data_IF_678418894892
#
_entry.id   IF_678418894892
#
_cell.length_a   1.000
_cell.length_b   1.000
_cell.length_c   1.000
_cell.angle_alpha   90.00
_cell.angle_beta   90.00
_cell.angle_gamma   90.00
#
_symmetry.space_group_name_H-M   'P 1'
#
loop_
_entity.id
_entity.type
_entity.pdbx_description
1 polymer ?
#
# COMPACT_ATOMS: atom_id res chain seq x y z
N UNK A 1 0.44 -44.10 9.46
CA UNK A 1 1.16 -42.55 9.50
C UNK A 1 1.88 -42.14 8.71
N UNK A 2 3.12 -42.49 8.08
CA UNK A 2 3.75 -42.63 6.94
C UNK A 2 3.25 -42.00 5.55
N UNK A 3 1.96 -42.88 5.18
CA UNK A 3 0.95 -43.09 3.96
C UNK A 3 0.27 -41.71 3.82
N UNK A 4 0.01 -41.10 5.17
CA UNK A 4 -1.28 -40.11 5.91
C UNK A 4 -0.27 -38.99 5.53
N UNK A 5 0.60 -38.72 5.77
CA UNK A 5 1.82 -37.67 5.89
C UNK A 5 2.45 -37.41 4.36
N UNK A 6 2.22 -38.48 3.68
CA UNK A 6 2.89 -38.21 2.28
C UNK A 6 1.54 -37.56 1.44
N UNK A 7 0.05 -38.07 1.90
CA UNK A 7 -0.75 -37.40 1.43
C UNK A 7 -1.20 -36.11 1.74
N UNK A 8 -0.65 -35.56 2.53
CA UNK A 8 -0.68 -34.09 3.07
C UNK A 8 0.32 -33.39 2.64
N UNK A 9 1.71 -33.90 2.06
CA UNK A 9 2.63 -33.14 1.34
C UNK A 9 2.07 -32.93 -0.22
N UNK A 10 1.64 -34.34 -0.77
CA UNK A 10 1.05 -34.16 -1.93
C UNK A 10 -0.18 -32.98 -1.71
N UNK A 11 -1.14 -33.36 -0.92
CA UNK A 11 -2.18 -32.08 -1.26
C UNK A 11 -1.45 -30.50 -0.94
N UNK A 12 -0.38 -30.63 -0.26
CA UNK A 12 0.28 -29.31 -0.18
C UNK A 12 1.01 -28.44 -1.22
N UNK A 13 1.99 -29.74 -2.18
CA UNK A 13 2.38 -29.24 -3.03
C UNK A 13 1.23 -29.13 -4.37
N UNK A 14 0.24 -29.73 -4.06
CA UNK A 14 -0.87 -29.29 -5.26
C UNK A 14 -1.75 -27.89 -4.84
N UNK A 15 -2.13 -27.22 -3.72
CA UNK A 15 -2.45 -26.09 -3.20
C UNK A 15 -0.86 -25.21 -3.59
N UNK A 16 0.00 -25.58 -3.75
CA UNK A 16 1.22 -24.20 -3.87
C UNK A 16 0.86 -24.27 -5.40
N UNK A 17 0.12 -25.13 -6.57
CA UNK A 17 0.27 -25.07 -7.66
C UNK A 17 -0.77 -23.66 -8.21
N UNK A 18 -1.70 -23.32 -7.57
CA UNK A 18 -2.60 -22.20 -7.68
C UNK A 18 -3.44 -23.04 -8.84
N UNK A 19 -3.73 -21.70 -9.67
CA UNK A 19 -4.34 -22.15 -11.38
C UNK A 19 -3.46 -22.99 -11.65
N UNK A 20 -2.61 -23.65 -11.99
CA UNK A 20 -1.28 -24.47 -12.54
C UNK A 20 -0.09 -23.74 -13.13
N UNK A 21 0.84 -24.85 -13.89
CA UNK A 21 2.14 -24.26 -14.57
C UNK A 21 1.62 -23.14 -15.28
N UNK A 22 0.43 -23.33 -16.62
CA UNK A 22 0.65 -22.39 -17.75
C UNK A 22 0.27 -21.16 -17.46
N UNK A 23 -0.51 -21.08 -16.10
CA UNK A 23 -1.02 -19.50 -15.66
C UNK A 23 -0.35 -18.57 -14.75
N UNK A 24 0.87 -19.53 -14.43
CA UNK A 24 1.90 -19.25 -13.66
C UNK A 24 2.92 -18.64 -14.83
N UNK A 25 3.29 -19.19 -15.35
CA UNK A 25 4.05 -18.84 -16.79
C UNK A 25 3.51 -17.79 -17.20
N UNK A 26 2.01 -17.89 -17.59
CA UNK A 26 1.54 -16.14 -18.24
C UNK A 26 1.18 -14.96 -17.32
N UNK A 27 1.56 -15.33 -16.15
CA UNK A 27 1.95 -14.08 -14.69
C UNK A 27 3.31 -13.97 -15.20
N UNK A 28 3.95 -14.45 -15.16
CA UNK A 28 5.68 -14.09 -15.33
C UNK A 28 6.16 -13.78 -16.54
N UNK A 29 5.60 -14.10 -17.50
CA UNK A 29 5.70 -13.47 -18.94
C UNK A 29 4.97 -12.25 -18.92
N UNK A 30 4.10 -11.44 -18.18
CA UNK A 30 4.21 -10.10 -18.12
C UNK A 30 4.85 -9.31 -16.99
N UNK A 31 5.95 -9.74 -16.56
CA UNK A 31 6.61 -9.69 -15.56
C UNK A 31 6.32 -9.12 -13.88
N UNK A 32 5.45 -10.22 -13.93
CA UNK A 32 4.61 -10.27 -12.26
C UNK A 32 5.36 -11.24 -11.53
N UNK A 33 5.22 -11.39 -10.53
CA UNK A 33 5.08 -12.63 -9.84
C UNK A 33 4.08 -13.07 -9.15
N UNK A 34 4.16 -14.27 -8.83
CA UNK A 34 2.67 -15.04 -8.33
C UNK A 34 3.11 -14.51 -6.69
N UNK A 35 1.76 -14.93 -6.16
CA UNK A 35 0.88 -14.42 -4.89
C UNK A 35 2.40 -15.04 -3.46
N UNK A 36 2.86 -16.47 -3.77
CA UNK A 36 3.37 -16.71 -2.71
C UNK A 36 5.27 -16.11 -3.23
N UNK A 37 5.62 -16.06 -4.11
CA UNK A 37 6.92 -15.16 -4.65
C UNK A 37 6.91 -14.38 -3.97
N UNK A 38 5.65 -13.20 -4.03
CA UNK A 38 5.39 -12.07 -3.39
C UNK A 38 5.67 -11.96 -2.02
N UNK A 39 5.09 -12.99 -1.56
CA UNK A 39 5.53 -13.31 0.22
C UNK A 39 6.70 -13.83 0.18
N UNK A 40 7.23 -14.50 -0.43
CA UNK A 40 8.54 -14.65 -0.26
C UNK A 40 9.64 -13.99 -0.13
N UNK A 41 9.37 -13.24 -0.61
CA UNK A 41 10.10 -11.76 -0.64
C UNK A 41 10.02 -10.57 -0.09
N UNK A 42 8.50 -10.43 0.67
CA UNK A 42 8.78 -9.39 1.40
C UNK A 42 8.73 -9.80 2.77
N UNK A 43 8.76 -11.63 3.04
CA UNK A 43 8.96 -11.73 4.68
C UNK A 43 10.14 -12.07 4.99
N UNK A 44 10.50 -12.52 5.69
CA UNK A 44 12.01 -13.03 6.27
C UNK A 44 12.36 -14.23 6.25
N UNK A 45 13.06 -15.02 5.56
CA UNK A 45 13.27 -16.23 4.97
C UNK A 45 12.55 -17.27 6.08
N UNK A 46 12.28 -18.23 6.09
CA UNK A 46 11.54 -19.45 6.61
C UNK A 46 10.71 -18.75 7.97
N UNK A 47 10.16 -17.49 7.64
CA UNK A 47 9.34 -16.67 8.50
C UNK A 47 7.51 -17.10 7.97
N UNK A 48 7.11 -17.73 7.41
CA UNK A 48 5.80 -17.20 6.61
C UNK A 48 5.00 -18.58 6.89
N UNK A 49 4.51 -18.60 7.97
CA UNK A 49 3.14 -19.57 8.44
C UNK A 49 1.87 -19.28 7.58
N UNK A 50 1.53 -20.27 6.90
CA UNK A 50 0.33 -20.13 6.21
C UNK A 50 -0.99 -20.74 6.51
N UNK A 51 -2.00 -19.70 6.87
CA UNK A 51 -3.42 -20.27 6.73
C UNK A 51 -4.25 -20.68 6.34
N UNK A 52 -5.34 -21.49 6.57
CA UNK A 52 -6.51 -22.37 5.54
C UNK A 52 -6.01 -21.97 4.09
N UNK A 53 -4.82 -23.53 3.53
CA UNK A 53 -4.09 -23.36 2.61
C UNK A 53 -5.34 -24.69 1.82
N UNK A 54 -6.32 -25.26 2.51
CA UNK A 54 -7.03 -26.11 2.32
C UNK A 54 -8.44 -25.42 1.69
N UNK A 55 -8.96 -24.14 1.89
CA UNK A 55 -10.22 -23.88 2.25
C UNK A 55 -10.41 -23.59 0.77
N UNK A 56 -11.73 -23.79 0.35
CA UNK A 56 -12.63 -23.87 -0.72
C UNK A 56 -13.39 -23.08 -0.65
N UNK A 57 -14.39 -22.63 -2.13
CA UNK A 57 -15.40 -21.72 -2.28
C UNK A 57 -16.59 -23.00 -1.98
N UNK A 58 -17.78 -22.37 -1.81
CA UNK A 58 -19.07 -23.30 -1.34
C UNK A 58 -19.93 -23.40 -2.31
N UNK A 59 -19.72 -22.28 -3.56
CA UNK A 59 -20.84 -22.13 -4.56
C UNK A 59 -20.69 -23.15 -5.52
N UNK A 60 -22.12 -23.53 -5.99
CA UNK A 60 -22.51 -24.59 -6.55
C UNK A 60 -23.20 -24.26 -7.79
N UNK A 61 -23.32 -22.67 -7.98
CA UNK A 61 -23.98 -22.24 -8.95
C UNK A 61 -23.06 -21.97 -10.20
N UNK A 62 -23.61 -21.63 -11.62
CA UNK A 62 -22.79 -21.42 -12.53
C UNK A 62 -21.99 -22.39 -13.47
N UNK A 63 -21.48 -23.36 -12.61
CA UNK A 63 -21.05 -24.55 -12.90
C UNK A 63 -19.63 -24.71 -11.83
N UNK A 64 -19.53 -23.84 -10.91
CA UNK A 64 -18.48 -23.43 -9.63
C UNK A 64 -17.87 -25.01 -9.30
N UNK A 65 -19.26 -25.53 -8.51
CA UNK A 65 -18.70 -26.89 -8.11
C UNK A 65 -17.80 -27.76 -8.67
N UNK A 66 -17.73 -27.98 -10.32
CA UNK A 66 -17.00 -28.71 -11.23
C UNK A 66 -15.37 -28.19 -10.77
N UNK A 67 -15.17 -27.19 -10.66
CA UNK A 67 -13.90 -26.67 -10.48
C UNK A 67 -13.24 -25.96 -9.06
N UNK A 68 -12.64 -26.91 -8.35
CA UNK A 68 -12.40 -26.00 -6.84
C UNK A 68 -10.74 -25.74 -6.71
N UNK A 69 -10.49 -25.21 -6.49
CA UNK A 69 -8.77 -24.43 -6.12
C UNK A 69 -9.05 -24.46 -4.38
N UNK A 70 -7.61 -25.41 -3.77
CA UNK A 70 -7.64 -25.19 -2.53
C UNK A 70 -6.78 -23.42 -2.28
N UNK A 71 -7.55 -22.91 -1.33
CA UNK A 71 -6.97 -21.54 -1.03
C UNK A 71 -7.72 -20.25 -1.55
N UNK A 72 -8.83 -20.78 -2.17
CA UNK A 72 -9.39 -19.96 -3.25
C UNK A 72 -9.21 -18.70 -3.68
N UNK A 73 -8.36 -18.50 -4.10
CA UNK A 73 -7.32 -17.77 -4.44
C UNK A 73 -6.76 -16.97 -4.13
N UNK A 74 -6.68 -16.98 -2.87
CA UNK A 74 -5.49 -16.33 -1.76
C UNK A 74 -5.16 -16.78 -0.70
N UNK A 75 -3.61 -16.59 -0.76
CA UNK A 75 -2.84 -17.02 0.67
C UNK A 75 -2.72 -16.11 1.72
N UNK A 76 -2.75 -16.32 2.87
CA UNK A 76 -3.55 -15.73 3.97
C UNK A 76 -2.36 -16.21 4.87
N UNK A 77 -1.66 -15.76 5.54
CA UNK A 77 -0.60 -16.03 7.26
C UNK A 77 -0.27 -14.78 7.61
N UNK A 78 0.73 -15.18 8.53
CA UNK A 78 1.72 -14.09 8.91
C UNK A 78 2.68 -14.28 8.94
N UNK A 79 4.12 -13.70 9.25
CA UNK A 79 5.28 -13.64 9.23
C UNK A 79 6.24 -12.59 9.85
N UNK A 80 7.26 -12.36 9.47
CA UNK A 80 8.47 -11.48 10.67
C UNK A 80 8.88 -10.42 9.17
N UNK A 81 8.97 -9.00 9.45
CA UNK A 81 10.10 -8.42 8.93
C UNK A 81 10.91 -8.08 9.49
N UNK A 82 12.46 -8.15 9.35
CA UNK A 82 13.45 -7.87 10.42
C UNK A 82 13.01 -8.31 11.92
N UNK A 83 12.36 -9.70 11.84
CA UNK A 83 12.06 -10.34 12.90
C UNK A 83 10.91 -9.88 13.49
N UNK A 84 10.61 -8.60 13.62
CA UNK A 84 8.73 -8.04 13.51
C UNK A 84 7.50 -8.56 12.92
N UNK A 85 6.60 -9.08 13.90
CA UNK A 85 5.70 -10.01 13.17
C UNK A 85 4.92 -9.25 12.42
N UNK A 86 4.33 -9.51 11.77
CA UNK A 86 3.46 -8.60 10.59
C UNK A 86 2.16 -9.80 9.72
N UNK A 87 1.31 -9.51 9.20
CA UNK A 87 -0.12 -10.47 8.90
C UNK A 87 0.09 -10.00 7.24
N UNK A 88 -0.43 -11.09 6.81
CA UNK A 88 -0.47 -10.90 4.80
C UNK A 88 -1.26 -11.46 4.39
N UNK A 89 -1.96 -11.14 3.10
CA UNK A 89 -2.32 -11.90 2.35
C UNK A 89 -2.23 -11.28 1.09
N UNK A 90 -1.82 -12.45 -0.01
CA UNK A 90 -1.70 -12.10 -1.33
C UNK A 90 -2.77 -12.95 -2.60
N UNK A 91 -2.65 -12.41 -3.16
CA UNK A 91 -4.19 -12.55 -3.99
C UNK A 91 -3.58 -13.40 -4.77
N UNK A 92 -4.38 -14.62 -5.76
CA UNK A 92 -3.37 -15.20 -6.36
C UNK A 92 -4.38 -15.22 -7.78
N UNK A 93 -4.02 -14.02 -8.56
CA UNK A 93 -4.71 -13.75 -10.07
C UNK A 93 -4.77 -15.17 -10.75
N UNK A 94 -3.99 -16.58 -10.81
CA UNK A 94 -3.99 -17.68 -11.56
C UNK A 94 -5.20 -18.48 -11.10
N UNK A 95 -5.53 -18.42 -9.61
CA UNK A 95 -7.18 -18.79 -9.32
C UNK A 95 -8.53 -18.08 -9.22
N UNK A 96 -8.81 -18.22 -10.60
CA UNK A 96 -10.35 -17.09 -10.87
C UNK A 96 -10.54 -15.72 -11.14
N UNK A 97 -8.51 -15.42 -11.51
CA UNK A 97 -8.52 -13.65 -11.75
C UNK A 97 -8.01 -13.00 -10.48
N UNK A 98 -8.37 -13.73 -9.25
CA UNK A 98 -7.75 -13.51 -8.14
C UNK A 98 -9.07 -13.02 -7.33
N UNK A 99 -10.53 -13.24 -8.26
CA UNK A 99 -11.35 -13.21 -7.80
C UNK A 99 -12.31 -13.00 -5.96
N UNK A 100 -12.75 -12.03 -5.36
CA UNK A 100 -12.87 -12.28 -3.89
C UNK A 100 -14.25 -13.24 -3.94
N UNK A 101 -14.46 -14.18 -3.41
CA UNK A 101 -15.31 -15.05 -2.52
C UNK A 101 -16.04 -14.96 -1.13
N UNK A 102 -17.25 -15.39 -0.81
CA UNK A 102 -17.00 -15.75 0.53
C UNK A 102 -15.78 -15.98 1.70
N UNK A 103 -15.13 -17.07 0.66
CA UNK A 103 -14.33 -17.70 1.72
C UNK A 103 -12.93 -17.43 1.39
N UNK A 104 -12.84 -16.57 0.58
CA UNK A 104 -11.56 -15.84 -0.19
C UNK A 104 -11.95 -14.43 1.03
N UNK A 105 -12.61 -13.68 1.15
CA UNK A 105 -12.59 -12.86 2.50
C UNK A 105 -12.60 -13.63 3.38
N UNK A 106 -13.26 -14.15 3.62
CA UNK A 106 -13.15 -15.07 5.65
C UNK A 106 -11.68 -15.02 5.89
N UNK A 107 -10.85 -15.66 4.79
CA UNK A 107 -9.28 -15.69 5.00
C UNK A 107 -9.21 -14.55 4.96
N UNK A 108 -9.03 -13.53 4.44
CA UNK A 108 -8.33 -12.11 4.63
C UNK A 108 -8.43 -11.50 6.25
N UNK A 109 -10.65 -11.89 6.01
CA UNK A 109 -10.64 -11.11 7.42
C UNK A 109 -10.05 -11.54 8.67
N UNK A 110 -9.71 -13.38 8.81
CA UNK A 110 -9.22 -14.06 9.92
C UNK A 110 -8.02 -13.66 10.44
N UNK A 111 -7.21 -12.98 9.06
CA UNK A 111 -5.88 -12.60 9.74
C UNK A 111 -5.86 -10.98 9.65
N UNK A 112 -6.98 -10.53 9.60
CA UNK A 112 -7.01 -9.29 9.88
C UNK A 112 -7.58 -8.93 11.70
N UNK A 113 -8.38 -10.06 11.39
CA UNK A 113 -8.95 -10.23 13.30
C UNK A 113 -7.80 -10.38 14.11
N UNK A 114 -6.59 -11.06 13.48
CA UNK A 114 -6.11 -11.66 14.61
C UNK A 114 -4.64 -10.44 14.63
N UNK A 115 -4.34 -9.29 13.58
CA UNK A 115 -3.17 -8.37 13.53
C UNK A 115 -3.88 -7.57 14.54
N UNK A 116 -4.96 -7.17 14.23
CA UNK A 116 -6.14 -6.39 15.50
C UNK A 116 -5.60 -6.40 16.90
N UNK A 117 -5.93 -8.09 17.26
CA UNK A 117 -5.97 -8.93 18.28
C UNK A 117 -4.20 -8.95 19.00
N UNK A 118 -3.37 -9.39 17.99
CA UNK A 118 -2.43 -9.05 18.49
C UNK A 118 -1.35 -7.53 18.54
N UNK A 119 -1.45 -6.97 17.52
CA UNK A 119 -0.94 -5.49 17.98
C UNK A 119 -0.07 -5.72 16.51
N UNK A 120 -0.10 -6.12 15.52
CA UNK A 120 0.77 -6.42 14.42
C UNK A 120 0.49 -5.72 12.90
N UNK A 121 1.35 -5.00 12.39
CA UNK A 121 0.87 -4.60 10.52
C UNK A 121 0.09 -5.71 9.68
N UNK A 122 -0.65 -5.15 8.92
CA UNK A 122 -1.46 -6.02 7.55
C UNK A 122 -0.98 -5.29 5.94
N UNK A 123 -0.18 -6.12 5.72
CA UNK A 123 0.03 -6.01 4.10
C UNK A 123 -0.62 -6.43 3.42
N UNK A 124 -2.03 -6.11 2.51
CA UNK A 124 -2.38 -6.70 1.81
C UNK A 124 -1.90 -6.50 -0.02
N UNK A 125 -1.67 -7.72 -0.33
CA UNK A 125 -0.85 -7.26 -1.87
C UNK A 125 -2.15 -8.10 -2.72
N UNK A 126 -2.57 -7.33 -3.38
CA UNK A 126 -3.77 -7.28 -3.87
C UNK A 126 -3.53 -7.23 -5.85
N UNK A 127 -3.80 -8.25 -6.46
CA UNK A 127 -3.64 -8.93 -7.76
C UNK A 127 -5.28 -9.39 -8.30
N UNK A 128 -6.29 -8.60 -8.40
CA UNK A 128 -7.99 -9.16 -8.31
C UNK A 128 -8.70 -8.62 -9.35
N UNK A 129 -9.38 -9.44 -10.46
CA UNK A 129 -10.17 -8.87 -11.63
C UNK A 129 -11.51 -8.24 -10.44
N UNK A 130 -11.18 -8.29 -9.04
CA UNK A 130 -12.95 -7.87 -8.40
C UNK A 130 -13.75 -8.72 -8.37
N UNK A 131 -15.07 -8.39 -7.80
CA UNK A 131 -16.09 -9.34 -7.31
C UNK A 131 -16.04 -10.79 -7.91
N UNK A 132 -16.37 -12.03 -7.29
CA UNK A 132 -16.69 -13.05 -8.05
C UNK A 132 -18.26 -12.65 -8.50
N UNK A 133 -18.55 -12.93 -9.42
CA UNK A 133 -19.69 -12.59 -10.32
C UNK A 133 -20.95 -13.43 -9.79
N UNK A 134 -20.22 -14.95 -10.14
CA UNK A 134 -20.30 -16.09 -9.80
C UNK A 134 -21.59 -16.54 -8.24
N UNK A 135 -20.85 -15.72 -7.77
CA UNK A 135 -21.44 -15.65 -6.09
C UNK A 135 -22.46 -14.50 -5.74
N UNK A 136 -22.56 -13.67 -6.64
CA UNK A 136 -23.60 -12.24 -6.79
C UNK A 136 -23.45 -12.01 -5.29
N UNK A 137 -24.55 -11.68 -4.44
CA UNK A 137 -24.52 -10.92 -3.05
C UNK A 137 -23.66 -11.15 -2.33
N UNK A 138 -23.19 -12.58 -2.04
CA UNK A 138 -22.06 -13.14 -0.75
C UNK A 138 -20.84 -12.36 -1.17
N UNK A 139 -20.21 -12.20 -2.50
CA UNK A 139 -18.88 -11.51 -3.02
C UNK A 139 -19.11 -9.68 -2.60
N UNK A 140 -20.51 -9.21 -2.67
CA UNK A 140 -20.38 -8.26 -1.59
C UNK A 140 -20.28 -7.98 -0.56
N UNK A 141 -21.17 -8.66 0.06
CA UNK A 141 -20.86 -8.69 1.60
C UNK A 141 -19.94 -9.61 2.22
N UNK A 142 -19.35 -10.10 1.30
CA UNK A 142 -17.91 -10.32 1.73
C UNK A 142 -16.45 -9.62 1.20
N UNK A 143 -16.74 -8.49 0.69
CA UNK A 143 -16.31 -7.19 0.76
C UNK A 143 -16.88 -6.47 1.49
N UNK A 144 -17.96 -5.68 2.08
CA UNK A 144 -18.26 -5.35 3.39
C UNK A 144 -17.80 -6.37 4.66
N UNK A 145 -17.34 -7.17 4.61
CA UNK A 145 -16.90 -7.55 6.50
C UNK A 145 -15.28 -6.96 6.02
N UNK A 146 -14.45 -7.38 4.78
CA UNK A 146 -12.84 -6.64 4.80
C UNK A 146 -13.15 -5.20 4.92
N UNK A 147 -13.83 -4.21 4.18
CA UNK A 147 -14.37 -2.92 4.73
C UNK A 147 -14.64 -2.76 6.50
N UNK A 148 -15.15 -3.39 6.97
CA UNK A 148 -15.72 -3.44 8.09
C UNK A 148 -14.16 -3.37 9.51
N UNK A 149 -13.26 -4.42 8.77
CA UNK A 149 -12.08 -4.43 9.37
C UNK A 149 -11.30 -3.10 9.10
N UNK A 150 -11.50 -3.07 8.06
CA UNK A 150 -10.36 -1.62 7.24
C UNK A 150 -10.47 -0.80 8.05
N UNK A 151 -11.75 -0.79 8.32
CA UNK A 151 -12.37 0.54 9.35
C UNK A 151 -12.18 0.45 11.07
N UNK A 152 -12.01 -0.74 11.69
CA UNK A 152 -11.42 -1.12 12.79
C UNK A 152 -10.36 -1.35 13.32
N UNK A 153 -9.31 -1.21 12.11
CA UNK A 153 -7.93 -0.98 12.54
C UNK A 153 -7.49 -0.08 11.94
N UNK A 154 -8.07 1.04 11.50
CA UNK A 154 -7.82 2.55 11.22
C UNK A 154 -7.17 3.00 12.41
N UNK A 155 -5.81 3.63 12.24
CA UNK A 155 -5.74 4.04 13.37
C UNK A 155 -4.82 3.06 14.96
N UNK A 156 -5.23 1.97 14.09
CA UNK A 156 -4.82 0.87 15.57
C UNK A 156 -3.84 -0.12 15.51
N UNK A 157 -3.58 -0.65 13.75
CA UNK A 157 -2.41 -1.55 13.59
C UNK A 157 -2.35 -0.71 11.83
N UNK A 158 -0.73 -0.74 11.47
CA UNK A 158 -0.82 -0.17 10.16
C UNK A 158 -1.47 -0.57 9.09
N UNK A 159 -1.55 -0.46 8.00
CA UNK A 159 -2.62 -0.89 7.03
C UNK A 159 -1.92 -0.83 5.50
N UNK A 160 -1.08 -1.64 5.08
CA UNK A 160 -0.24 -1.43 3.93
C UNK A 160 -0.60 -1.86 2.69
N UNK A 161 -1.57 -1.47 1.74
CA UNK A 161 -1.56 -1.83 0.15
C UNK A 161 -1.29 -2.04 -0.84
N UNK A 162 -0.19 -2.95 -1.35
CA UNK A 162 0.41 -3.18 -2.30
C UNK A 162 -0.55 -3.43 -3.56
N UNK A 163 -0.52 -2.75 -4.54
CA UNK A 163 -1.23 -2.93 -5.61
C UNK A 163 -0.37 -3.47 -6.82
N UNK A 164 -0.48 -5.17 -7.25
CA UNK A 164 0.50 -5.53 -8.13
C UNK A 164 0.09 -6.13 -9.12
N UNK A 165 -1.06 -5.27 -9.57
CA UNK A 165 -2.02 -5.95 -11.18
C UNK A 165 -3.17 -5.28 -10.69
N UNK A 166 -4.26 -6.12 -11.76
CA UNK A 166 -5.86 -5.39 -11.68
C UNK A 166 -6.04 -5.33 -10.12
N UNK A 167 -6.86 -4.20 -9.93
CA UNK A 167 -8.05 -3.58 -8.74
C UNK A 167 -9.26 -2.87 -9.42
N UNK A 168 -10.16 -3.76 -9.56
CA UNK A 168 -11.55 -3.16 -10.55
C UNK A 168 -12.59 -3.14 -9.36
N UNK A 169 -13.24 -1.63 -9.36
CA UNK A 169 -14.94 -2.18 -8.86
C UNK A 169 -14.74 -2.10 -7.34
N UNK A 170 -15.22 -2.98 -6.32
CA UNK A 170 -15.00 -3.60 -4.90
C UNK A 170 -13.93 -3.54 -4.59
N UNK A 171 -12.83 -3.66 -5.44
CA UNK A 171 -11.48 -4.14 -4.84
C UNK A 171 -10.95 -3.00 -4.70
N UNK A 172 -10.97 -1.81 -5.07
CA UNK A 172 -10.46 -0.64 -4.89
C UNK A 172 -10.91 -0.06 -3.43
N UNK A 173 -11.85 0.12 -2.70
CA UNK A 173 -12.13 0.25 -1.38
C UNK A 173 -11.61 0.10 -0.52
N UNK A 174 -10.76 -1.48 -0.30
CA UNK A 174 -10.37 -1.93 1.04
C UNK A 174 -8.82 -1.09 0.74
N UNK A 175 -8.11 -0.75 -0.06
CA UNK A 175 -6.86 -0.08 -0.44
C UNK A 175 -6.89 1.16 0.23
N UNK A 176 -8.35 1.86 -0.37
CA UNK A 176 -8.60 3.29 -0.28
C UNK A 176 -8.90 3.79 1.13
N UNK A 177 -9.18 2.71 1.98
CA UNK A 177 -9.07 2.95 3.44
C UNK A 177 -8.19 2.71 4.31
N UNK A 178 -6.96 1.69 3.82
CA UNK A 178 -5.49 1.49 4.46
C UNK A 178 -4.84 2.77 4.34
N UNK A 179 -3.51 2.45 4.96
CA UNK A 179 -2.80 4.27 5.60
C UNK A 179 -2.35 3.99 4.25
N UNK A 180 -1.45 3.52 3.29
CA UNK A 180 -0.51 3.48 2.49
C UNK A 180 -0.56 2.60 1.20
N UNK A 181 -0.47 3.26 -0.27
CA UNK A 181 -1.24 2.34 -1.46
C UNK A 181 0.36 2.66 -2.16
N UNK A 182 0.73 1.30 -2.52
CA UNK A 182 2.04 1.51 -3.41
C UNK A 182 1.54 0.72 -4.71
N UNK A 183 1.91 1.39 -5.55
CA UNK A 183 1.64 0.95 -6.90
C UNK A 183 3.04 0.23 -7.45
N UNK A 184 2.93 -0.83 -8.87
CA UNK A 184 3.40 -1.33 -9.73
C UNK A 184 3.31 -0.54 -10.82
N UNK A 185 4.19 0.11 -12.03
CA UNK A 185 3.98 1.09 -13.25
C UNK A 185 4.06 -0.66 -13.96
N UNK A 186 3.43 -0.06 -15.06
CA UNK A 186 3.04 -0.71 -15.90
C UNK A 186 2.13 -2.15 -16.16
N UNK A 187 2.13 -2.44 -14.52
CA UNK A 187 1.60 -3.54 -14.57
C UNK A 187 0.16 -3.83 -13.43
N UNK A 188 0.03 -2.89 -12.77
CA UNK A 188 -0.95 -2.70 -11.53
C UNK A 188 -1.48 -1.14 -12.69
N UNK A 189 -3.14 -1.20 -12.17
CA UNK A 189 -3.84 0.05 -12.26
C UNK A 189 -5.24 -0.12 -11.44
N UNK A 190 -6.02 0.61 -11.08
CA UNK A 190 -7.21 0.46 -10.25
C UNK A 190 -8.55 1.71 -10.49
N UNK A 191 -9.51 1.35 -10.43
CA UNK A 191 -10.78 1.79 -10.71
C UNK A 191 -11.55 1.42 -10.39
N UNK A 192 -13.11 2.67 -9.93
CA UNK A 192 -14.51 1.61 -9.74
C UNK A 192 -15.07 1.33 -10.62
N UNK A 193 -14.88 1.91 -12.23
CA UNK A 193 -15.89 1.57 -13.28
C UNK A 193 -14.79 0.95 -14.48
N UNK A 194 -14.44 0.26 -14.92
CA UNK A 194 -13.60 0.01 -16.16
C UNK A 194 -13.97 0.76 -17.30
N UNK A 195 -12.79 0.40 -18.17
CA UNK A 195 -13.06 1.24 -19.58
C UNK A 195 -14.02 1.55 -20.31
N UNK A 196 -14.58 -0.24 -20.53
CA UNK A 196 -15.62 -0.51 -20.94
C UNK A 196 -17.32 0.09 -20.77
N UNK A 197 -16.82 0.01 -19.42
CA UNK A 197 -18.47 0.84 -18.74
C UNK A 197 -18.44 2.38 -19.16
N UNK A 198 -17.11 2.85 -18.81
CA UNK A 198 -16.99 4.43 -19.42
C UNK A 198 -17.05 5.05 -20.60
N UNK A 199 -16.84 3.87 -21.27
CA UNK A 199 -17.58 3.99 -23.08
C UNK A 199 -18.69 3.84 -23.10
N UNK A 200 -19.33 3.01 -22.75
CA UNK A 200 -20.84 2.70 -23.08
C UNK A 200 -21.77 3.94 -22.57
N UNK A 201 -21.23 4.76 -21.16
CA UNK A 201 -22.12 5.29 -20.84
C UNK A 201 -21.35 7.02 -21.27
N UNK A 202 -20.72 7.11 -21.34
CA UNK A 202 -19.99 8.93 -21.55
C UNK A 202 -19.63 9.03 -22.61
N UNK A 203 -19.10 7.86 -23.53
CA UNK A 203 -18.33 8.16 -25.28
C UNK A 203 -17.26 8.16 -25.02
N UNK A 204 -16.47 8.04 -23.75
CA UNK A 204 -14.81 8.28 -23.67
C UNK A 204 -14.28 6.95 -24.15
N UNK A 205 -13.40 7.13 -24.78
CA UNK A 205 -12.51 5.78 -24.95
C UNK A 205 -11.05 6.38 -24.29
N UNK A 206 -10.90 5.59 -23.67
CA UNK A 206 -9.42 5.30 -22.39
C UNK A 206 -9.01 3.94 -22.40
N UNK A 207 -7.90 4.15 -22.12
CA UNK A 207 -7.21 2.88 -21.54
C UNK A 207 -6.97 2.08 -20.49
N UNK A 208 -6.94 1.84 -19.73
CA UNK A 208 -6.71 0.53 -18.71
C UNK A 208 -5.82 1.81 -17.91
N UNK A 209 -4.34 1.86 -18.23
CA UNK A 209 -3.62 2.63 -17.95
C UNK A 209 -3.60 3.76 -17.82
N UNK A 210 -4.65 4.79 -18.75
CA UNK A 210 -4.65 6.26 -18.83
C UNK A 210 -5.78 6.60 -17.43
N UNK A 211 -6.82 5.39 -17.21
CA UNK A 211 -7.61 5.99 -16.17
C UNK A 211 -7.54 5.40 -14.87
N UNK A 212 -6.75 4.63 -14.77
CA UNK A 212 -6.59 4.21 -13.13
C UNK A 212 -5.22 3.81 -13.07
N UNK A 213 -3.61 3.55 -14.13
CA UNK A 213 -2.52 3.61 -14.23
C UNK A 213 -1.99 4.00 -12.89
N UNK A 214 -0.95 3.55 -12.29
CA UNK A 214 -0.10 3.86 -11.47
C UNK A 214 0.32 5.59 -11.50
N UNK A 215 0.78 5.88 -12.95
CA UNK A 215 1.23 7.16 -12.94
C UNK A 215 -0.09 8.47 -13.06
N UNK A 216 -1.04 7.44 -13.08
CA UNK A 216 -2.37 8.09 -12.92
C UNK A 216 -2.97 8.65 -11.45
N UNK A 217 -2.85 7.76 -10.87
CA UNK A 217 -2.90 7.49 -9.42
C UNK A 217 -1.88 8.05 -8.52
N UNK A 218 -0.59 8.33 -8.54
CA UNK A 218 0.78 8.84 -8.03
C UNK A 218 0.60 10.55 -8.45
N UNK A 219 0.30 11.32 -9.54
CA UNK A 219 0.26 12.18 -9.84
C UNK A 219 -0.81 12.94 -9.88
N UNK A 220 -1.93 12.52 -10.34
CA UNK A 220 -3.32 13.35 -10.34
C UNK A 220 -4.19 12.93 -9.60
N UNK A 221 -4.63 12.02 -9.07
CA UNK A 221 -6.00 11.58 -8.43
C UNK A 221 -5.84 11.60 -7.05
N UNK A 222 -4.57 11.78 -6.64
CA UNK A 222 -3.86 12.01 -4.98
C UNK A 222 -4.31 10.16 -4.09
N UNK A 223 -4.56 9.22 -5.00
CA UNK A 223 -4.57 7.64 -4.71
C UNK A 223 -3.50 6.99 -3.97
N UNK A 224 -2.93 6.94 -4.87
CA UNK A 224 -1.09 6.30 -4.31
C UNK A 224 -0.36 7.24 -3.92
N UNK A 225 0.68 6.84 -2.78
CA UNK A 225 0.87 7.19 -1.70
C UNK A 225 2.91 6.81 -2.58
N UNK A 226 2.97 6.03 -3.96
CA UNK A 226 4.17 5.78 -4.57
C UNK A 226 3.86 4.49 -5.78
N UNK A 227 5.26 5.00 -6.91
CA UNK A 227 4.57 4.19 -7.91
C UNK A 227 6.19 3.44 -8.15
N UNK A 228 6.79 2.18 -8.07
CA UNK A 228 7.70 1.58 -8.17
C UNK A 228 7.59 0.98 -9.27
N UNK A 229 9.19 0.53 -9.93
CA UNK A 229 9.21 0.16 -11.75
C UNK A 229 8.63 -1.58 -11.84
N UNK A 230 8.89 -2.38 -10.54
CA UNK A 230 8.61 -3.99 -10.58
C UNK A 230 8.14 -4.07 -9.08
N UNK A 231 7.99 -5.48 -9.35
CA UNK A 231 7.44 -6.26 -8.03
C UNK A 231 8.64 -6.23 -6.75
N UNK A 232 9.76 -6.85 -7.34
CA UNK A 232 10.86 -6.64 -6.27
C UNK A 232 10.92 -5.36 -5.47
N UNK A 233 11.33 -4.78 -5.93
CA UNK A 233 11.37 -2.92 -5.90
C UNK A 233 10.27 -2.70 -5.08
N UNK A 234 8.60 -2.70 -5.00
CA UNK A 234 8.09 -2.32 -4.67
C UNK A 234 7.93 -3.49 -2.62
N UNK A 235 7.83 -4.43 -2.85
CA UNK A 235 8.34 -5.22 -1.59
C UNK A 235 9.39 -5.13 -0.98
N UNK A 236 10.39 -4.74 -1.20
CA UNK A 236 11.86 -3.89 -0.45
C UNK A 236 11.28 -2.65 0.00
N UNK A 237 10.63 -1.94 -1.09
CA UNK A 237 10.35 -0.38 -0.33
C UNK A 237 9.52 -0.39 0.87
N UNK A 238 8.47 -1.73 0.92
CA UNK A 238 7.61 -1.75 2.00
C UNK A 238 8.24 -2.32 2.83
N UNK A 239 8.90 -3.27 2.94
CA UNK A 239 10.03 -3.61 4.11
C UNK A 239 10.78 -2.40 4.66
N UNK A 240 11.00 -1.45 4.28
CA UNK A 240 11.66 -0.06 4.59
C UNK A 240 10.66 0.68 5.23
N UNK A 241 9.59 0.86 4.71
CA UNK A 241 8.28 1.45 5.36
C UNK A 241 8.44 0.75 6.63
N UNK A 242 8.05 -0.22 6.86
CA UNK A 242 7.64 -1.21 7.94
C UNK A 242 8.48 -0.77 8.67
N UNK A 243 9.91 -0.92 8.68
CA UNK A 243 10.93 -0.18 9.20
C UNK A 243 10.47 0.78 9.87
N UNK A 244 10.21 1.80 9.46
CA UNK A 244 9.46 3.31 10.23
C UNK A 244 8.64 3.38 11.23
N UNK A 245 7.66 1.75 10.65
CA UNK A 245 6.72 2.66 11.57
C UNK A 245 6.07 1.76 13.10
N UNK A 246 6.07 1.78 14.29
CA UNK A 246 5.54 0.89 15.06
C UNK A 246 4.51 -0.23 14.70
N UNK A 247 4.70 -1.33 15.59
CA UNK A 247 3.60 -2.64 15.22
C UNK A 247 1.92 -1.92 15.37
N UNK A 248 1.60 -1.20 16.70
CA UNK A 248 0.14 -0.93 16.53
C UNK A 248 0.10 0.55 17.18
N UNK A 249 -0.73 1.32 17.58
CA UNK A 249 -1.22 2.29 18.43
C UNK A 249 -0.59 2.11 20.00
N UNK A 250 -0.36 1.15 19.94
CA UNK A 250 0.15 0.98 21.63
C UNK A 250 1.84 1.28 22.03
N UNK A 251 2.57 1.28 20.93
CA UNK A 251 3.78 0.94 20.71
C UNK A 251 4.76 2.47 20.31
N UNK A 252 5.76 2.72 21.20
CA UNK A 252 6.28 4.23 20.20
C UNK A 252 7.24 3.59 19.19
N UNK A 253 7.33 4.43 17.76
CA UNK A 253 8.61 3.80 16.78
C UNK A 253 9.36 3.09 17.21
N UNK A 254 9.63 2.28 16.14
CA UNK A 254 10.86 1.31 16.39
C UNK A 254 12.13 2.75 16.85
N UNK A 255 13.06 2.18 17.57
CA UNK A 255 14.00 2.24 17.72
C UNK A 255 15.59 1.55 17.02
N UNK A 256 16.28 1.95 16.12
CA UNK A 256 17.36 1.27 15.81
C UNK A 256 18.57 1.74 15.96
N UNK A 257 19.83 1.09 16.06
CA UNK A 257 21.20 1.27 16.07
C UNK A 257 21.60 2.56 14.89
N UNK A 258 22.01 3.60 15.18
CA UNK A 258 21.88 4.34 14.36
C UNK A 258 23.76 4.83 13.64
N UNK A 259 24.21 5.45 12.89
CA UNK A 259 25.68 5.67 12.74
C UNK A 259 25.70 7.48 12.25
N UNK A 260 25.31 8.19 12.72
CA UNK A 260 25.31 9.42 13.00
C UNK A 260 25.92 10.55 14.18
N UNK A 261 26.26 11.58 14.05
CA UNK A 261 26.62 12.68 15.22
C UNK A 261 25.45 12.98 15.77
N UNK A 262 24.47 13.02 16.71
CA UNK A 262 23.60 14.17 17.28
C UNK A 262 23.70 15.29 17.65
N UNK A 263 25.39 15.29 17.30
CA UNK A 263 26.03 16.82 17.49
C UNK A 263 26.13 17.54 16.37
N UNK A 264 26.32 16.75 15.04
CA UNK A 264 26.90 16.95 13.96
C UNK A 264 26.09 18.57 13.29
N UNK A 265 27.00 19.51 13.18
CA UNK A 265 27.04 20.75 12.43
C UNK A 265 27.13 20.54 10.83
N UNK A 266 25.94 21.42 10.40
CA UNK A 266 25.96 21.52 9.00
C UNK A 266 26.28 22.91 8.44
N UNK A 267 27.29 23.39 8.39
CA UNK A 267 27.55 24.87 7.81
C UNK A 267 27.24 25.25 6.30
N UNK A 268 26.92 24.19 5.78
CA UNK A 268 26.02 24.61 4.29
C UNK A 268 24.87 25.07 4.43
N UNK A 269 24.26 24.67 5.30
CA UNK A 269 22.88 25.47 5.67
C UNK A 269 23.09 26.66 5.93
N UNK A 270 23.61 27.78 6.32
CA UNK A 270 23.89 29.12 6.58
C UNK A 270 23.72 29.30 5.25
N UNK A 271 23.93 28.70 4.25
CA UNK A 271 23.74 29.27 2.78
C UNK A 271 22.64 28.69 2.03
N UNK A 272 21.83 27.99 2.53
CA UNK A 272 21.02 27.15 1.70
C UNK A 272 20.15 28.22 1.18
N UNK A 273 19.48 29.29 1.93
CA UNK A 273 18.56 29.84 1.76
C UNK A 273 19.16 31.15 1.09
N UNK A 274 18.78 31.63 -0.22
CA UNK A 274 18.95 32.44 -1.03
C UNK A 274 18.91 33.97 -0.58
N UNK A 275 19.92 34.96 -0.61
CA UNK A 275 19.57 36.11 -0.49
C UNK A 275 18.50 36.93 -1.09
N UNK A 276 18.29 36.42 -2.34
CA UNK A 276 17.03 36.97 -3.33
C UNK A 276 15.33 36.45 -2.68
N UNK A 277 14.58 37.52 -2.27
CA UNK A 277 13.34 36.67 -1.94
C UNK A 277 13.01 35.67 -3.01
N UNK A 278 12.79 36.40 -4.41
CA UNK A 278 12.79 35.73 -5.51
C UNK A 278 13.12 33.96 -5.61
N UNK A 279 14.35 33.93 -5.19
CA UNK A 279 14.84 32.47 -5.49
C UNK A 279 14.36 31.49 -4.52
N UNK A 280 13.93 30.63 -5.13
CA UNK A 280 13.76 29.21 -4.69
C UNK A 280 15.08 28.68 -4.25
N UNK A 281 15.23 27.49 -3.12
CA UNK A 281 15.69 26.32 -2.94
C UNK A 281 15.45 25.18 -2.71
N UNK A 282 15.91 24.22 -2.51
CA UNK A 282 15.46 22.63 -2.75
C UNK A 282 14.99 22.28 -1.43
N UNK A 283 13.97 22.28 -0.25
CA UNK A 283 13.75 21.97 0.86
C UNK A 283 13.96 20.61 1.34
N UNK A 284 14.19 19.65 0.43
CA UNK A 284 14.84 18.46 0.73
C UNK A 284 16.34 18.01 0.89
N UNK A 285 17.06 19.21 0.48
CA UNK A 285 18.38 19.50 0.82
C UNK A 285 18.84 19.10 2.72
N UNK A 286 17.49 20.47 3.41
CA UNK A 286 17.42 20.63 4.18
C UNK A 286 17.02 19.49 5.10
N UNK A 287 15.93 18.82 4.67
CA UNK A 287 15.71 17.49 5.10
C UNK A 287 16.47 16.73 5.44
N UNK A 288 17.64 16.32 4.52
CA UNK A 288 18.72 15.15 4.22
C UNK A 288 19.36 15.72 5.19
N UNK A 289 20.11 16.52 5.24
CA UNK A 289 20.99 16.95 6.09
C UNK A 289 20.34 16.91 7.43
N UNK A 290 19.09 17.16 7.64
CA UNK A 290 18.50 16.83 9.17
C UNK A 290 18.32 15.61 9.61
N UNK A 291 17.86 14.61 8.58
CA UNK A 291 17.57 12.85 8.87
C UNK A 291 19.43 12.39 9.16
N UNK A 292 19.22 11.28 10.34
CA UNK A 292 20.02 10.47 10.43
C UNK A 292 20.23 10.29 9.08
N UNK A 293 21.62 9.76 8.81
CA UNK A 293 22.35 9.59 7.27
C UNK A 293 21.80 9.63 6.19
N UNK A 294 21.37 10.63 6.08
CA UNK A 294 20.46 11.07 5.22
C UNK A 294 19.40 10.33 4.54
N UNK A 295 18.77 9.53 5.75
CA UNK A 295 17.89 8.53 4.89
C UNK A 295 16.29 9.31 5.46
N UNK A 296 15.80 9.56 4.07
CA UNK A 296 14.41 9.88 3.66
C UNK A 296 13.54 9.09 2.87
N UNK A 297 12.80 8.77 3.39
CA UNK A 297 11.72 7.91 2.82
C UNK A 297 10.24 8.70 2.40
N UNK A 298 10.05 9.39 1.30
CA UNK A 298 9.34 10.38 0.93
C UNK A 298 8.30 9.81 0.80
N UNK A 299 7.00 10.24 0.70
CA UNK A 299 5.51 9.85 0.79
C UNK A 299 4.87 10.43 -0.47
N UNK A 300 3.92 10.33 -1.23
CA UNK A 300 3.38 11.16 -2.11
C UNK A 300 4.00 11.66 -3.26
N UNK A 301 5.60 11.49 -3.52
CA UNK A 301 6.68 12.60 -3.82
C UNK A 301 6.19 13.03 -5.38
N UNK A 302 5.33 12.36 -6.00
CA UNK A 302 5.21 12.87 -7.86
C UNK A 302 3.67 13.75 -7.80
N UNK A 303 3.25 14.09 -6.40
CA UNK A 303 1.46 14.36 -6.08
C UNK A 303 1.59 15.85 -5.08
N UNK A 304 1.06 16.96 -5.15
CA UNK A 304 0.96 18.16 -4.94
C UNK A 304 2.42 18.27 -4.02
N UNK A 305 3.32 18.84 -5.22
CA UNK A 305 5.01 18.73 -5.10
C UNK A 305 5.49 20.29 -4.21
N UNK A 306 4.33 21.07 -4.12
CA UNK A 306 4.39 21.93 -3.44
C UNK A 306 4.38 21.99 -1.50
N UNK A 307 4.45 20.70 -1.05
CA UNK A 307 4.77 20.06 0.13
C UNK A 307 5.42 18.72 0.19
N UNK A 308 6.19 18.79 0.95
CA UNK A 308 6.74 17.57 1.08
C UNK A 308 6.65 17.06 2.38
N UNK A 309 6.09 15.31 2.13
CA UNK A 309 6.11 14.46 3.51
C UNK A 309 6.71 13.37 3.56
N UNK A 310 6.99 12.71 4.47
CA UNK A 310 7.84 11.43 4.64
C UNK A 310 8.33 11.08 5.79
N UNK A 311 9.03 10.17 5.91
CA UNK A 311 9.69 9.70 7.21
C UNK A 311 11.28 9.94 7.36
N UNK A 312 11.91 10.24 8.35
CA UNK A 312 12.97 10.25 8.82
C UNK A 312 13.46 9.97 9.99
N UNK A 313 15.25 9.23 10.21
CA UNK A 313 15.31 9.14 11.89
C UNK A 313 16.04 10.17 12.56
N UNK A 314 15.51 10.47 13.57
CA UNK A 314 16.85 10.98 14.32
C UNK A 314 16.99 10.49 15.81
N UNK A 315 18.30 10.47 15.62
CA UNK A 315 19.20 9.82 17.08
C UNK A 315 18.34 8.01 16.90
N UNK A 316 18.23 7.72 15.47
CA UNK A 316 17.74 6.06 15.11
C UNK A 316 16.09 6.28 15.64
N UNK A 317 15.50 6.92 16.25
CA UNK A 317 14.27 6.90 16.25
C UNK A 317 13.33 7.58 14.98
N UNK A 318 12.03 7.34 15.06
CA UNK A 318 11.26 7.52 13.41
C UNK A 318 10.55 9.01 14.21
N UNK A 319 10.82 9.58 12.64
CA UNK A 319 10.16 11.22 12.42
C UNK A 319 9.55 11.32 11.45
N UNK A 320 8.27 11.72 11.42
CA UNK A 320 7.49 12.33 10.11
C UNK A 320 7.98 13.73 10.52
N UNK A 321 8.21 14.10 8.76
CA UNK A 321 8.57 15.04 8.01
C UNK A 321 7.22 16.01 7.13
N UNK A 322 6.88 16.78 7.66
CA UNK A 322 6.22 18.02 6.84
C UNK A 322 7.01 19.06 6.24
N UNK A 323 7.10 19.38 5.43
CA UNK A 323 7.91 20.93 4.95
C UNK A 323 7.42 21.22 3.35
N UNK A 324 7.13 22.55 3.27
CA UNK A 324 7.10 23.15 2.48
C UNK A 324 8.15 23.25 1.46
N UNK A 325 7.48 23.29 -0.02
CA UNK A 325 8.17 23.52 -1.26
C UNK A 325 8.48 24.43 -1.93
N UNK A 326 9.53 25.18 -1.64
CA UNK A 326 9.40 26.50 -1.93
C UNK A 326 9.87 26.39 -3.82
N UNK A 327 10.38 25.19 -4.33
CA UNK A 327 10.84 24.98 -6.23
C UNK A 327 9.51 24.47 -6.72
N UNK A 328 8.30 24.49 -5.77
CA UNK A 328 6.86 24.16 -6.43
C UNK A 328 6.03 25.34 -5.94
N UNK A 329 5.51 26.17 -7.13
CA UNK A 329 4.51 27.01 -6.53
C UNK A 329 4.91 28.10 -5.61
N UNK A 330 6.36 27.94 -5.22
CA UNK A 330 6.30 28.87 -3.93
C UNK A 330 6.31 28.64 -2.64
N UNK A 331 5.76 27.10 -2.94
CA UNK A 331 5.63 26.58 -1.45
C UNK A 331 4.28 27.14 -1.04
N UNK A 332 3.37 27.49 -1.51
CA UNK A 332 2.13 27.80 -1.65
C UNK A 332 1.26 26.44 -0.88
N UNK A 333 0.33 26.89 -0.11
CA UNK A 333 -0.70 25.83 0.29
C UNK A 333 -1.86 25.76 -0.86
N UNK A 334 -2.26 24.49 -0.89
CA UNK A 334 -3.34 24.44 -1.74
C UNK A 334 -4.19 23.08 -1.26
N UNK A 335 -5.65 22.84 -1.82
CA UNK A 335 -6.31 21.76 -1.56
C UNK A 335 -5.46 20.39 -1.74
N UNK A 336 -4.86 20.32 -2.57
CA UNK A 336 -4.39 19.10 -2.53
C UNK A 336 -3.27 18.70 -2.15
N UNK A 337 -2.38 19.84 -1.27
CA UNK A 337 -1.30 19.95 -0.59
C UNK A 337 -1.70 19.64 0.67
N UNK A 338 -2.67 20.42 1.15
CA UNK A 338 -3.96 20.27 2.36
C UNK A 338 -3.68 18.54 2.63
N UNK A 339 -4.67 18.48 1.83
CA UNK A 339 -4.78 16.47 1.90
C UNK A 339 -3.67 15.82 1.79
N UNK A 340 -3.13 16.14 1.18
CA UNK A 340 -1.75 15.58 1.68
C UNK A 340 -1.14 15.09 2.82
N UNK A 341 -0.64 16.54 3.56
CA UNK A 341 -0.24 16.63 4.60
C UNK A 341 -1.32 16.07 5.72
N UNK A 342 -2.17 17.20 5.71
CA UNK A 342 -3.45 16.36 6.69
C UNK A 342 -3.19 14.59 7.19
N UNK A 343 -3.32 14.22 6.08
CA UNK A 343 -3.28 12.54 6.25
C UNK A 343 -2.10 11.89 6.83
N UNK A 344 -1.39 12.83 6.56
CA UNK A 344 0.39 12.36 7.19
C UNK A 344 0.38 12.54 8.32
N UNK A 345 0.29 14.12 8.60
CA UNK A 345 -0.15 14.35 10.19
C UNK A 345 -0.81 13.19 11.21
N UNK A 346 -2.20 13.13 10.35
CA UNK A 346 -3.08 12.45 11.27
C UNK A 346 -2.44 11.05 11.63
N UNK A 347 -2.15 10.44 10.11
CA UNK A 347 -1.24 9.18 10.61
C UNK A 347 -0.49 9.00 11.53
N UNK A 348 0.82 9.87 11.39
CA UNK A 348 1.47 9.75 12.23
C UNK A 348 1.68 9.81 14.12
N UNK A 349 0.34 10.85 13.93
CA UNK A 349 -0.31 11.24 15.48
C UNK A 349 -0.78 10.30 16.04
N UNK A 350 -1.69 8.60 15.18
CA UNK A 350 -2.10 8.06 15.45
C UNK A 350 -1.41 6.77 16.01
N UNK A 351 -0.30 7.41 15.61
CA UNK A 351 1.06 5.81 15.62
C UNK A 351 2.57 6.25 16.81
N UNK A 352 1.74 7.18 17.40
CA UNK A 352 2.72 7.88 18.16
C UNK A 352 4.30 8.75 17.43
N UNK A 353 4.10 8.59 16.43
CA UNK A 353 5.11 9.28 15.27
C UNK A 353 5.65 10.93 16.02
N UNK A 354 6.17 11.12 15.95
CA UNK A 354 6.62 12.66 16.57
C UNK A 354 6.85 13.46 15.32
N UNK A 355 6.58 14.99 14.63
CA UNK A 355 6.39 15.71 13.74
C UNK A 355 7.33 16.47 13.84
N UNK A 356 8.17 16.54 13.03
CA UNK A 356 9.13 18.19 12.45
C UNK A 356 8.76 18.38 10.88
N UNK A 357 8.15 19.77 11.37
CA UNK A 357 7.73 20.48 10.49
C UNK A 357 8.78 21.82 10.12
N UNK A 358 9.53 22.27 8.59
CA UNK A 358 9.97 22.88 8.06
C UNK A 358 8.96 23.86 7.65
N UNK A 359 8.92 25.58 7.87
CA UNK A 359 8.29 26.24 7.26
C UNK A 359 9.10 27.14 6.34
N UNK A 360 8.44 27.24 5.14
CA UNK A 360 8.63 28.49 4.20
C UNK A 360 7.46 28.26 3.31
N UNK A 361 6.55 29.42 3.74
CA UNK A 361 4.90 28.93 3.38
C UNK A 361 4.73 30.85 3.17
N UNK A 362 4.37 31.17 1.97
CA UNK A 362 3.77 32.69 1.87
C UNK A 362 2.53 32.92 1.91
N UNK A 363 1.39 31.65 1.64
CA UNK A 363 0.23 32.15 2.08
C UNK A 363 -0.50 30.66 1.44
N UNK A 364 -1.80 30.62 1.30
CA UNK A 364 -2.80 29.62 -0.26
C UNK A 364 -2.43 30.30 -1.62
N UNK A 365 -2.42 29.51 -2.23
CA UNK A 365 -2.99 29.56 -3.79
C UNK A 365 -4.46 30.28 -3.85
N UNK A 366 -4.25 31.65 -4.30
CA UNK A 366 -5.63 32.06 -4.92
C UNK A 366 -5.83 31.40 -6.00
N UNK A 367 -7.19 31.33 -6.37
CA UNK A 367 -8.09 31.16 -7.46
C UNK A 367 -9.43 30.96 -7.06
N UNK A 368 -9.95 31.49 -8.69
CA UNK A 368 -11.50 30.59 -8.28
C UNK A 368 -11.34 28.97 -8.56
N UNK A 369 -10.84 28.57 -9.03
CA UNK A 369 -10.53 26.97 -8.98
C UNK A 369 -10.30 26.60 -7.72
N UNK A 370 -9.65 27.25 -6.15
CA UNK A 370 -9.53 26.80 -5.17
C UNK A 370 -10.39 27.06 -4.21
N UNK A 371 -11.45 28.20 -4.83
CA UNK A 371 -12.69 28.43 -3.85
C UNK A 371 -13.59 27.77 -3.66
N UNK A 372 -13.56 27.69 -5.18
CA UNK A 372 -15.20 26.55 -6.18
C UNK A 372 -14.59 24.71 -5.56
N UNK A 373 -13.44 24.65 -5.82
CA UNK A 373 -12.91 23.32 -4.95
C UNK A 373 -12.96 23.06 -3.60
N UNK A 374 -13.41 24.45 -2.73
CA UNK A 374 -13.43 24.04 -1.51
C UNK A 374 -12.53 24.22 -0.75
N UNK A 375 -11.17 25.07 -0.75
CA UNK A 375 -10.38 24.91 0.14
C UNK A 375 -10.49 25.81 1.77
N UNK A 376 -11.45 26.23 2.10
CA UNK A 376 -12.17 26.18 3.21
C UNK A 376 -12.10 24.88 4.04
N UNK A 377 -12.46 23.66 3.31
CA UNK A 377 -12.62 22.56 4.22
C UNK A 377 -11.63 21.67 3.99
#
# INVERSE_FOLDING_TARGET
MRQILRELEDRRAEARRGGGAERVAAQHAKGKLTARERIEVLLDEGSFEEFDIFVAHRCAEFGMGATVYPGDGVVTGWGTINGRQIYVFSQDFTVFGGSLSETHAAKICKIMDMAIQNGAPVVGINDSGGARIQEGVASLAAYAEVFQRNILASGVVPQISLIMGPCAGGAVYSPAMTDFIFMVRDTSYMFVTGPEVVKTVTNEIVTAEELGGARTHTTKSSVADGAYENDLTALLEVRRLVDFLPLSNREKPPYRPFRDDPGRVEPSLDTLVPPSPNTPYDMKELIAKVADEGDFFEIQAEFARNIVIGFIRIEGSSVGVVANQPMVLAGCLDIDSARKAARFVRFCDAFEIPILTFVDVPGFLPGVAQELGGVIK
#
